data_IF_014018202459
#
_entry.id   IF_014018202459
#
_cell.length_a   1.000
_cell.length_b   1.000
_cell.length_c   1.000
_cell.angle_alpha   90.00
_cell.angle_beta   90.00
_cell.angle_gamma   90.00
#
_symmetry.space_group_name_H-M   'P 1'
#
loop_
_entity.id
_entity.type
_entity.pdbx_description
1 polymer ?
#
# COMPACT_ATOMS: atom_id res chain seq x y z
N UNK A 1 -7.41 -12.05 0.68
CA UNK A 1 -7.48 -10.32 -0.31
C UNK A 1 -6.41 -10.79 -0.98
N UNK A 2 -6.29 -11.49 -2.65
CA UNK A 2 -5.50 -11.18 -3.43
C UNK A 2 -5.41 -10.42 -3.79
N UNK A 3 -6.25 -9.38 -4.09
CA UNK A 3 -6.31 -7.82 -4.80
C UNK A 3 -5.72 -7.28 -4.10
N UNK A 4 -5.53 -7.28 -3.10
CA UNK A 4 -4.86 -5.99 -1.86
C UNK A 4 -3.42 -6.27 -2.45
N UNK A 5 -3.25 -7.90 -2.67
CA UNK A 5 -1.44 -8.15 -2.67
C UNK A 5 -1.03 -7.71 -3.81
N UNK A 6 -2.14 -7.73 -5.43
CA UNK A 6 -1.93 -6.83 -6.34
C UNK A 6 -1.62 -5.75 -6.48
N UNK A 7 -2.38 -4.88 -5.77
CA UNK A 7 -2.19 -3.11 -5.61
C UNK A 7 -1.02 -2.90 -4.80
N UNK A 8 -0.99 -3.80 -3.81
CA UNK A 8 1.08 -3.21 -3.11
C UNK A 8 1.78 -3.81 -3.90
N UNK A 9 1.23 -4.62 -5.18
CA UNK A 9 2.77 -5.11 -5.57
C UNK A 9 3.15 -4.22 -6.70
N UNK A 10 1.96 -3.44 -7.56
CA UNK A 10 1.59 -2.56 -8.06
C UNK A 10 2.15 -0.91 -7.38
N UNK A 11 2.02 -0.51 -6.90
CA UNK A 11 2.93 0.44 -5.81
C UNK A 11 3.94 0.16 -5.37
N UNK A 12 4.95 -0.68 -5.16
CA UNK A 12 6.00 -0.41 -5.16
C UNK A 12 6.86 -0.63 -6.78
N UNK A 13 5.85 -1.40 -7.42
CA UNK A 13 6.87 -1.02 -9.41
C UNK A 13 6.85 0.27 -9.31
N UNK A 14 5.58 1.35 -9.01
CA UNK A 14 6.00 2.70 -9.03
C UNK A 14 6.84 3.62 -8.19
N UNK A 15 7.48 2.86 -7.19
CA UNK A 15 8.21 3.09 -6.16
C UNK A 15 7.91 3.61 -4.98
N UNK A 16 6.66 3.57 -4.57
CA UNK A 16 6.13 3.73 -2.95
C UNK A 16 6.66 2.41 -2.10
N UNK A 17 6.99 2.88 -0.79
CA UNK A 17 7.44 2.33 0.17
C UNK A 17 6.38 2.15 1.31
N UNK A 18 6.93 0.95 1.99
CA UNK A 18 5.82 0.72 3.00
C UNK A 18 6.44 1.01 4.12
N UNK A 19 5.40 1.86 5.37
CA UNK A 19 6.25 2.95 6.02
C UNK A 19 5.37 2.03 7.39
N UNK A 20 4.62 1.82 7.24
CA UNK A 20 3.66 0.99 8.75
C UNK A 20 2.80 0.34 8.29
N UNK A 21 2.37 -0.36 9.18
CA UNK A 21 0.87 -1.23 9.25
C UNK A 21 -0.11 -0.57 10.27
N UNK A 22 -1.47 0.02 10.32
CA UNK A 22 -2.36 0.59 10.77
C UNK A 22 -3.31 -1.40 11.72
N UNK A 23 -2.71 -1.95 12.62
CA UNK A 23 -3.68 -2.85 13.52
C UNK A 23 -5.37 -2.89 12.98
N UNK A 24 -5.98 -3.32 13.21
CA UNK A 24 -7.63 -3.19 12.56
C UNK A 24 -8.17 -1.98 12.53
N UNK A 25 -7.68 -1.73 11.35
CA UNK A 25 -7.55 -0.36 10.48
C UNK A 25 -9.00 -0.57 9.77
N UNK A 26 -9.33 -0.66 9.42
CA UNK A 26 -10.78 -0.93 9.10
C UNK A 26 -11.76 -2.14 9.13
N UNK A 27 -13.02 -2.57 9.26
CA UNK A 27 -13.91 -3.58 9.31
C UNK A 27 -14.31 -3.85 7.59
N UNK A 28 -13.51 -5.51 7.51
CA UNK A 28 -14.06 -6.15 5.90
C UNK A 28 -15.50 -6.85 6.62
N UNK A 29 -16.56 -6.43 6.16
CA UNK A 29 -17.99 -6.68 5.84
C UNK A 29 -17.66 -8.25 4.89
N UNK A 30 -16.83 -8.66 4.47
CA UNK A 30 -17.18 -9.91 3.10
C UNK A 30 -16.61 -11.09 4.37
N UNK A 31 -15.69 -10.75 5.21
CA UNK A 31 -14.99 -12.04 5.92
C UNK A 31 -15.44 -11.57 7.48
N UNK A 32 -16.14 -10.21 7.92
CA UNK A 32 -16.22 -9.90 9.78
C UNK A 32 -15.95 -9.83 10.18
N UNK A 33 -14.38 -8.77 9.86
CA UNK A 33 -12.97 -9.09 10.75
C UNK A 33 -12.80 -8.11 10.60
N UNK A 34 -12.18 -7.12 11.82
CA UNK A 34 -11.15 -5.91 11.14
C UNK A 34 -10.05 -6.67 10.56
N UNK A 35 -9.25 -5.96 9.50
CA UNK A 35 -8.24 -6.11 8.89
C UNK A 35 -7.23 -4.69 8.72
N UNK A 36 -5.86 -5.48 8.95
CA UNK A 36 -4.90 -4.37 8.83
C UNK A 36 -4.84 -3.58 7.83
N UNK A 37 -4.02 -2.44 7.82
CA UNK A 37 -3.81 -1.80 6.62
C UNK A 37 -2.34 -1.39 6.15
N UNK A 38 -1.65 -1.88 5.84
CA UNK A 38 -0.28 -1.36 4.90
C UNK A 38 -0.37 0.09 4.47
N UNK A 39 0.60 0.90 5.37
CA UNK A 39 0.45 1.86 4.89
C UNK A 39 1.85 2.53 3.88
N UNK A 40 1.74 3.26 2.85
CA UNK A 40 2.72 3.07 1.81
C UNK A 40 2.92 4.61 1.74
N UNK A 41 4.06 5.49 1.16
CA UNK A 41 4.06 6.25 0.89
C UNK A 41 5.28 6.94 -0.59
N UNK A 42 5.12 8.13 -1.59
CA UNK A 42 6.27 8.21 -2.41
C UNK A 42 6.25 9.25 -2.04
N UNK A 43 7.59 9.93 -1.75
CA UNK A 43 8.35 11.08 -1.64
C UNK A 43 8.27 12.30 -2.83
N UNK A 44 7.91 12.84 -3.39
CA UNK A 44 8.47 13.68 -4.15
C UNK A 44 9.80 13.78 -5.17
N UNK A 45 11.00 14.06 -4.26
CA UNK A 45 11.95 12.82 -4.70
C UNK A 45 12.46 11.92 -5.19
N UNK A 46 11.54 10.93 -4.76
CA UNK A 46 11.60 9.37 -5.26
C UNK A 46 10.43 9.04 -6.31
N UNK A 47 9.54 10.29 -6.28
CA UNK A 47 9.11 10.17 -7.53
C UNK A 47 9.81 10.80 -9.39
N UNK A 48 10.20 11.93 -9.15
CA UNK A 48 10.97 12.39 -9.98
C UNK A 48 11.99 11.39 -10.05
N UNK A 49 12.77 10.74 -9.45
CA UNK A 49 14.13 9.98 -9.51
C UNK A 49 13.84 8.25 -11.01
N UNK A 50 11.65 8.19 -10.60
CA UNK A 50 11.40 7.01 -10.78
C UNK A 50 10.53 7.10 -12.06
N UNK A 51 10.31 8.15 -12.38
CA UNK A 51 9.24 8.59 -13.42
C UNK A 51 10.14 9.70 -14.81
N UNK A 52 10.61 10.05 -14.46
CA UNK A 52 11.47 11.01 -15.44
C UNK A 52 13.17 10.11 -15.74
N UNK A 53 12.40 9.45 -15.68
CA UNK A 53 13.99 8.48 -16.31
C UNK A 53 13.90 7.70 -17.51
#
# INVERSE_FOLDING_TARGET
MNDNKRAQSFYKKLGFKEIGVIRDGYFDGRVGEFVDIIYMDLLKGDFEKNIFK
#
